data_IF_578723134391
#
_entry.id   IF_578723134391
#
_cell.length_a   1.000
_cell.length_b   1.000
_cell.length_c   1.000
_cell.angle_alpha   90.00
_cell.angle_beta   90.00
_cell.angle_gamma   90.00
#
_symmetry.space_group_name_H-M   'P 1'
#
loop_
_entity.id
_entity.type
_entity.pdbx_description
1 polymer ?
#
# COMPACT_ATOMS: atom_id res chain seq x y z
N UNK A 1 -12.49 -5.37 39.00
CA UNK A 1 -14.00 -4.85 39.92
C UNK A 1 -14.56 -3.74 38.15
N UNK A 2 -15.85 -5.05 37.85
CA UNK A 2 -16.26 -4.41 36.72
C UNK A 2 -17.65 -3.85 37.50
N UNK A 3 -19.01 -3.27 36.66
CA UNK A 3 -19.69 -3.73 35.85
C UNK A 3 -20.03 -3.15 34.61
N UNK A 4 -20.13 -3.76 33.79
CA UNK A 4 -21.22 -4.54 32.64
C UNK A 4 -22.51 -3.58 32.45
N UNK A 5 -23.56 -3.18 31.85
CA UNK A 5 -24.16 -3.79 31.24
C UNK A 5 -24.43 -3.68 29.84
N UNK A 6 -24.80 -4.99 29.36
CA UNK A 6 -25.46 -5.38 28.27
C UNK A 6 -26.93 -4.66 27.38
N UNK A 7 -26.86 -4.74 26.07
CA UNK A 7 -27.71 -4.99 25.75
C UNK A 7 -27.88 -5.20 24.09
N UNK A 8 -27.94 -6.73 23.49
CA UNK A 8 -27.94 -7.12 22.19
C UNK A 8 -29.93 -7.91 22.18
N UNK A 9 -30.52 -8.63 20.97
CA UNK A 9 -29.96 -8.46 20.23
C UNK A 9 -31.47 -8.67 19.04
N UNK A 10 -31.44 -8.70 17.62
CA UNK A 10 -32.87 -9.53 16.74
C UNK A 10 -32.30 -8.62 15.49
N UNK A 11 -31.88 -9.22 14.23
CA UNK A 11 -32.23 -10.20 13.60
C UNK A 11 -33.45 -9.58 12.64
N UNK A 12 -33.44 -9.57 11.16
CA UNK A 12 -34.17 -9.36 10.07
C UNK A 12 -33.41 -9.75 9.04
N UNK A 13 -33.17 -10.70 8.28
CA UNK A 13 -32.99 -11.15 6.89
C UNK A 13 -34.01 -10.57 6.04
N UNK A 14 -33.54 -9.95 4.64
CA UNK A 14 -34.49 -9.89 3.54
C UNK A 14 -33.42 -9.49 2.48
N UNK A 15 -33.39 -11.58 2.00
CA UNK A 15 -32.92 -10.90 0.16
C UNK A 15 -33.90 -10.42 -0.65
N UNK A 16 -33.48 -9.84 -1.98
CA UNK A 16 -34.43 -9.89 -3.00
C UNK A 16 -33.78 -8.46 -4.06
N UNK A 17 -33.36 -7.92 -5.26
CA UNK A 17 -33.01 -9.38 -6.63
C UNK A 17 -32.81 -8.27 -7.51
N UNK A 18 -31.70 -9.01 -8.43
CA UNK A 18 -31.57 -8.10 -9.61
C UNK A 18 -32.46 -8.47 -10.48
N UNK A 19 -33.21 -7.49 -11.25
CA UNK A 19 -33.78 -7.35 -12.42
C UNK A 19 -33.65 -6.91 -13.32
N UNK A 20 -32.14 -6.80 -14.22
CA UNK A 20 -32.52 -5.72 -15.32
C UNK A 20 -33.46 -5.62 -16.07
N UNK A 21 -33.77 -3.74 -16.73
CA UNK A 21 -35.22 -4.16 -17.83
C UNK A 21 -34.39 -3.19 -19.08
N UNK A 22 -34.40 -3.52 -20.26
CA UNK A 22 -34.16 -2.69 -21.43
C UNK A 22 -35.51 -1.93 -21.69
N UNK A 23 -35.66 -1.04 -22.26
CA UNK A 23 -36.80 -0.06 -22.88
C UNK A 23 -36.63 0.78 -23.57
N UNK A 24 -36.39 1.05 -24.56
CA UNK A 24 -36.53 2.08 -25.40
C UNK A 24 -37.24 2.96 -25.97
N UNK A 25 -37.44 4.49 -25.87
CA UNK A 25 -38.00 5.56 -25.39
C UNK A 25 -39.98 5.56 -26.02
N UNK A 26 -40.76 5.63 -25.90
CA UNK A 26 -42.15 6.27 -26.36
C UNK A 26 -41.60 7.79 -26.67
N UNK A 27 -41.70 8.44 -27.35
CA UNK A 27 -42.07 9.83 -27.77
C UNK A 27 -42.99 10.37 -26.96
N UNK A 28 -42.20 11.47 -26.11
CA UNK A 28 -43.42 12.52 -25.48
C UNK A 28 -43.58 13.74 -25.96
N UNK A 29 -44.54 14.25 -26.80
CA UNK A 29 -44.30 15.34 -27.52
C UNK A 29 -44.50 16.31 -26.53
N UNK A 30 -43.73 17.51 -26.62
CA UNK A 30 -43.37 18.62 -25.71
C UNK A 30 -45.07 19.11 -25.06
N UNK A 31 -44.60 19.17 -23.72
CA UNK A 31 -45.18 19.91 -23.06
C UNK A 31 -44.42 20.75 -22.32
N UNK A 32 -44.24 22.21 -22.38
CA UNK A 32 -43.16 22.99 -21.17
C UNK A 32 -43.74 23.06 -20.44
N UNK A 33 -43.37 22.47 -19.10
CA UNK A 33 -43.72 22.52 -17.47
C UNK A 33 -42.22 22.30 -17.10
N UNK A 34 -41.34 24.00 -17.06
CA UNK A 34 -39.65 23.44 -16.43
C UNK A 34 -40.49 22.62 -14.73
N UNK A 35 -39.67 20.97 -14.51
CA UNK A 35 -39.38 20.61 -13.70
C UNK A 35 -38.55 21.58 -12.64
N UNK A 36 -38.98 22.40 -11.84
CA UNK A 36 -37.26 23.21 -11.25
C UNK A 36 -36.86 21.91 -10.40
N UNK A 37 -35.44 22.17 -11.21
CA UNK A 37 -34.49 21.54 -10.03
C UNK A 37 -33.66 22.04 -8.75
N UNK A 38 -34.80 22.07 -7.70
CA UNK A 38 -33.88 23.14 -6.95
C UNK A 38 -32.84 22.57 -6.44
N UNK A 39 -31.88 23.22 -6.85
CA UNK A 39 -30.41 23.11 -6.67
C UNK A 39 -30.22 23.09 -5.44
N UNK A 40 -29.73 22.28 -4.53
CA UNK A 40 -29.46 22.68 -3.42
C UNK A 40 -28.20 23.50 -3.45
N UNK A 41 -27.94 24.43 -2.99
CA UNK A 41 -26.84 25.21 -3.14
C UNK A 41 -25.92 24.71 -2.04
N UNK A 42 -25.32 23.75 -1.56
CA UNK A 42 -24.08 23.69 -1.34
C UNK A 42 -23.28 24.64 -0.85
N UNK A 43 -23.46 26.32 0.40
CA UNK A 43 -22.76 26.88 0.86
C UNK A 43 -21.72 26.22 2.09
N UNK A 44 -20.75 25.70 1.36
CA UNK A 44 -19.83 25.26 1.90
C UNK A 44 -19.23 26.52 2.36
N UNK A 45 -18.84 26.91 3.56
CA UNK A 45 -18.14 28.25 4.11
C UNK A 45 -16.85 28.03 3.53
N UNK A 46 -16.30 27.56 2.24
CA UNK A 46 -14.94 27.53 1.48
C UNK A 46 -14.85 28.76 1.79
N UNK A 47 -13.19 29.22 1.86
CA UNK A 47 -13.09 30.76 1.37
C UNK A 47 -13.34 30.59 0.01
N UNK A 48 -13.64 31.56 -1.12
CA UNK A 48 -13.90 32.24 -2.63
C UNK A 48 -12.94 31.76 -3.12
N UNK A 49 -12.97 30.96 -3.92
CA UNK A 49 -12.25 30.24 -4.77
C UNK A 49 -11.13 31.49 -5.33
N UNK A 50 -10.59 31.81 -4.47
CA UNK A 50 -9.24 32.97 -5.26
C UNK A 50 -8.60 31.79 -6.15
N UNK A 51 -9.00 33.01 -7.81
CA UNK A 51 -8.25 32.31 -8.41
C UNK A 51 -7.03 31.51 -8.70
N UNK A 52 -6.93 30.19 -8.78
CA UNK A 52 -5.65 29.41 -8.62
C UNK A 52 -4.96 29.92 -9.63
N UNK A 53 -4.37 30.60 -9.62
CA UNK A 53 -2.70 30.55 -10.88
C UNK A 53 -2.18 30.17 -10.27
N UNK A 54 -2.69 28.59 -9.52
CA UNK A 54 -1.86 27.23 -9.52
C UNK A 54 -1.21 27.30 -10.96
N UNK A 55 0.77 27.68 -10.91
CA UNK A 55 1.37 27.65 -11.82
C UNK A 55 0.76 26.89 -12.67
N UNK A 56 0.27 26.32 -14.18
CA UNK A 56 0.81 25.45 -14.80
C UNK A 56 2.23 25.09 -14.96
N UNK A 57 2.03 23.69 -14.56
CA UNK A 57 4.07 23.26 -13.72
C UNK A 57 4.63 23.96 -14.81
N UNK A 58 5.60 24.50 -14.76
CA UNK A 58 6.46 24.94 -15.62
C UNK A 58 7.01 23.43 -16.20
N UNK A 59 7.66 23.89 -17.12
CA UNK A 59 7.49 22.20 -18.03
C UNK A 59 9.63 21.87 -17.53
N UNK A 60 9.92 22.28 -16.68
CA UNK A 60 11.41 22.63 -16.13
C UNK A 60 11.54 20.95 -14.81
N UNK A 61 11.01 19.88 -14.87
CA UNK A 61 11.20 19.32 -14.12
C UNK A 61 12.27 18.56 -14.02
N UNK A 62 13.53 18.68 -13.26
CA UNK A 62 14.37 17.79 -13.38
C UNK A 62 14.42 16.59 -13.37
N UNK A 63 15.17 15.24 -14.14
CA UNK A 63 15.25 13.88 -13.89
C UNK A 63 14.29 13.16 -12.77
N UNK A 64 15.19 14.02 -11.86
CA UNK A 64 14.30 13.66 -10.24
C UNK A 64 12.73 13.32 -9.87
N UNK A 65 12.33 14.49 -10.42
CA UNK A 65 11.40 15.00 -10.16
C UNK A 65 10.28 14.25 -11.38
N UNK A 66 10.73 14.05 -12.27
CA UNK A 66 10.34 13.23 -13.27
C UNK A 66 9.79 11.74 -13.00
N UNK A 67 11.49 11.48 -11.93
CA UNK A 67 11.36 9.98 -11.68
C UNK A 67 10.13 9.52 -10.37
N UNK A 68 10.31 11.07 -9.25
CA UNK A 68 8.77 10.64 -8.84
C UNK A 68 7.51 10.53 -9.27
N UNK A 69 7.34 11.54 -10.16
CA UNK A 69 6.28 11.27 -10.61
C UNK A 69 5.58 9.91 -11.67
N UNK A 70 6.76 9.32 -12.44
CA UNK A 70 6.24 7.73 -12.71
C UNK A 70 6.35 7.06 -11.48
N UNK A 71 7.03 7.04 -10.77
CA UNK A 71 6.84 5.93 -9.31
C UNK A 71 5.42 6.39 -8.72
N UNK A 72 5.17 7.52 -8.44
CA UNK A 72 3.86 7.59 -8.21
C UNK A 72 2.41 7.49 -8.60
N UNK A 73 2.49 7.58 -10.24
CA UNK A 73 1.96 7.17 -11.21
C UNK A 73 1.92 5.14 -11.10
N UNK A 74 2.79 4.89 -10.48
CA UNK A 74 3.13 3.29 -10.25
C UNK A 74 3.76 2.94 -11.48
N UNK A 75 4.46 3.60 -12.57
CA UNK A 75 5.07 3.33 -13.40
C UNK A 75 6.85 3.05 -12.96
N UNK A 76 6.70 2.16 -12.17
CA UNK A 76 8.41 1.38 -11.86
C UNK A 76 9.63 1.88 -13.26
N UNK A 77 9.25 1.73 -14.03
CA UNK A 77 10.04 1.00 -15.20
C UNK A 77 10.73 2.53 -15.88
N UNK A 78 9.61 3.31 -15.45
CA UNK A 78 9.63 4.74 -16.36
C UNK A 78 10.80 5.61 -15.18
N UNK A 79 10.12 5.66 -14.15
CA UNK A 79 10.92 6.00 -12.28
C UNK A 79 12.34 5.80 -12.58
N UNK A 80 12.89 4.20 -12.68
CA UNK A 80 14.13 3.90 -12.86
C UNK A 80 14.96 4.47 -13.66
N UNK A 81 14.43 4.58 -14.84
CA UNK A 81 15.21 5.09 -15.95
C UNK A 81 15.46 6.72 -16.15
N UNK A 82 14.60 7.58 -15.33
CA UNK A 82 14.86 8.80 -14.72
C UNK A 82 16.06 9.15 -13.70
N UNK A 83 16.03 8.16 -12.87
CA UNK A 83 16.71 7.95 -11.29
C UNK A 83 17.96 7.56 -12.11
N UNK A 84 18.18 6.71 -13.03
CA UNK A 84 19.72 6.43 -13.35
C UNK A 84 20.34 7.77 -14.47
N UNK A 85 19.22 8.33 -14.89
CA UNK A 85 19.46 9.45 -16.19
C UNK A 85 20.11 10.23 -15.17
N UNK A 86 19.08 10.81 -13.95
CA UNK A 86 19.84 11.56 -12.96
C UNK A 86 20.89 11.67 -12.07
N UNK A 87 21.24 10.76 -11.77
CA UNK A 87 22.30 9.74 -11.48
C UNK A 87 23.54 10.02 -12.48
N UNK A 88 23.22 9.66 -13.50
CA UNK A 88 24.66 10.04 -14.56
C UNK A 88 24.91 11.22 -15.28
N UNK A 89 23.73 12.48 -15.31
CA UNK A 89 24.20 13.57 -15.47
C UNK A 89 24.37 14.79 -14.50
N UNK A 90 23.88 14.74 -13.25
CA UNK A 90 24.68 15.87 -11.83
C UNK A 90 25.50 15.54 -11.58
N UNK A 91 26.19 14.10 -11.60
CA UNK A 91 27.73 14.05 -11.38
C UNK A 91 28.51 14.19 -9.78
N UNK A 92 27.27 14.30 -8.82
CA UNK A 92 27.83 14.48 -7.50
C UNK A 92 27.14 13.96 -6.89
N UNK A 93 27.71 13.25 -5.20
CA UNK A 93 27.70 12.63 -4.61
C UNK A 93 26.60 12.34 -3.94
N UNK A 94 25.61 13.29 -3.63
CA UNK A 94 24.12 13.75 -3.12
C UNK A 94 22.97 13.12 -4.29
N UNK A 95 22.95 13.87 -5.63
CA UNK A 95 22.44 13.46 -6.67
C UNK A 95 22.46 11.88 -7.08
N UNK A 96 23.75 11.17 -6.64
CA UNK A 96 24.11 9.55 -6.79
C UNK A 96 23.30 8.49 -5.76
N UNK A 97 23.60 9.89 -4.07
CA UNK A 97 22.22 8.42 -2.99
C UNK A 97 21.29 8.95 -3.72
N UNK A 98 20.88 10.67 -3.82
CA UNK A 98 19.03 10.47 -3.89
C UNK A 98 18.53 9.21 -5.43
N UNK A 99 19.13 8.91 -6.17
CA UNK A 99 18.81 8.22 -7.41
C UNK A 99 18.84 7.04 -6.28
N UNK A 100 20.16 6.35 -5.36
CA UNK A 100 20.04 4.87 -5.04
C UNK A 100 18.59 4.96 -4.27
N UNK A 101 18.69 5.77 -3.29
CA UNK A 101 17.00 5.71 -2.67
C UNK A 101 16.21 5.58 -3.22
N UNK A 102 15.90 6.35 -4.13
CA UNK A 102 14.75 5.75 -4.59
C UNK A 102 14.52 4.28 -5.40
N UNK A 103 15.86 3.95 -6.11
CA UNK A 103 16.48 2.80 -7.01
C UNK A 103 15.62 1.85 -6.05
N UNK A 104 16.50 1.91 -4.41
CA UNK A 104 16.32 0.60 -3.58
C UNK A 104 14.93 0.74 -3.04
N UNK A 105 14.52 2.17 -2.97
CA UNK A 105 13.00 2.31 -2.69
C UNK A 105 12.32 1.07 -4.10
N UNK A 106 12.33 1.47 -4.97
CA UNK A 106 11.45 0.67 -6.22
C UNK A 106 11.44 -0.67 -5.97
N UNK A 107 13.44 -1.43 -5.51
CA UNK A 107 13.19 -2.70 -5.67
C UNK A 107 12.65 -3.60 -4.72
N UNK A 108 11.95 -2.59 -3.07
CA UNK A 108 11.38 -3.02 -2.40
C UNK A 108 9.80 -3.15 -2.41
N UNK A 109 9.44 -2.66 -3.79
CA UNK A 109 7.91 -3.03 -3.78
C UNK A 109 7.60 -4.01 -4.26
N UNK A 110 6.72 -4.60 -3.91
CA UNK A 110 6.32 -6.31 -4.20
C UNK A 110 6.02 -6.33 -5.58
N UNK A 111 5.17 -5.07 -6.24
CA UNK A 111 4.50 -5.01 -7.28
C UNK A 111 5.19 -4.55 -8.84
N UNK A 112 6.34 -4.06 -8.21
CA UNK A 112 7.88 -3.55 -9.19
C UNK A 112 8.74 -5.24 -10.23
N UNK A 113 8.38 -4.80 -11.34
CA UNK A 113 9.36 -5.76 -11.96
C UNK A 113 11.09 -5.69 -11.95
N UNK A 114 11.38 -4.69 -10.32
CA UNK A 114 12.41 -4.94 -10.45
C UNK A 114 12.60 -5.35 -8.72
N UNK A 115 11.66 -5.96 -8.17
CA UNK A 115 11.94 -6.58 -6.71
C UNK A 115 12.64 -7.69 -6.37
N UNK A 116 13.58 -7.34 -5.10
CA UNK A 116 14.37 -7.71 -4.62
C UNK A 116 14.70 -7.62 -3.46
N UNK A 117 13.90 -7.77 -2.45
CA UNK A 117 13.96 -7.62 -0.92
C UNK A 117 14.78 -7.49 -0.23
N UNK A 118 16.10 -8.70 -1.00
CA UNK A 118 17.22 -9.30 -0.11
C UNK A 118 18.04 -7.64 -0.75
N UNK A 119 18.28 -7.35 -1.83
CA UNK A 119 19.32 -6.82 -2.24
C UNK A 119 18.63 -5.39 -2.03
N UNK A 120 17.69 -4.85 -1.80
CA UNK A 120 16.77 -3.90 -1.38
C UNK A 120 17.47 -3.68 0.49
N UNK A 121 17.39 -4.42 0.91
CA UNK A 121 17.65 -4.41 2.46
C UNK A 121 19.37 -4.06 2.59
N UNK A 122 20.08 -4.92 1.66
CA UNK A 122 21.64 -4.35 1.98
C UNK A 122 21.85 -3.11 1.42
N UNK A 123 21.08 -2.59 0.24
CA UNK A 123 20.99 -1.36 -0.27
C UNK A 123 20.82 -0.37 0.79
N UNK A 124 19.69 -0.68 1.27
CA UNK A 124 19.25 0.57 2.47
C UNK A 124 20.12 0.64 3.33
N UNK A 125 21.03 -0.40 4.08
CA UNK A 125 21.92 -0.48 5.18
C UNK A 125 23.34 0.24 4.18
N UNK A 126 23.61 0.01 3.61
CA UNK A 126 24.91 0.59 2.86
C UNK A 126 24.38 2.11 2.43
N UNK A 127 22.69 2.31 1.84
CA UNK A 127 22.54 4.06 2.05
C UNK A 127 22.52 5.02 3.46
N UNK A 128 22.25 4.21 4.19
CA UNK A 128 22.15 4.82 5.76
C UNK A 128 23.51 5.51 6.32
N UNK A 129 24.41 4.40 5.99
CA UNK A 129 25.71 4.26 6.29
C UNK A 129 26.41 5.88 5.44
N UNK A 130 25.83 6.02 4.31
CA UNK A 130 26.88 7.12 3.09
C UNK A 130 25.96 7.92 3.11
N UNK A 131 24.84 8.77 3.95
CA UNK A 131 23.78 10.01 3.97
C UNK A 131 24.91 10.76 3.63
N UNK A 132 24.49 11.62 2.82
CA UNK A 132 25.71 13.37 2.56
C UNK A 132 25.16 14.06 3.91
N UNK A 133 26.20 14.47 4.29
CA UNK A 133 26.25 15.76 5.34
C UNK A 133 26.67 17.31 4.74
N UNK A 134 27.30 16.81 3.74
CA UNK A 134 28.18 18.20 3.27
C UNK A 134 26.96 19.24 2.11
N UNK A 135 25.81 18.53 1.69
CA UNK A 135 24.62 19.19 1.05
C UNK A 135 23.83 18.52 1.22
N UNK A 136 22.64 19.40 1.81
CA UNK A 136 21.06 18.68 1.48
C UNK A 136 20.49 17.91 0.34
N UNK A 137 20.26 16.83 0.91
CA UNK A 137 19.70 15.76 -0.42
C UNK A 137 18.29 16.56 -0.73
N UNK A 138 17.77 16.22 -1.76
CA UNK A 138 15.74 16.76 -1.64
C UNK A 138 15.16 15.79 -0.90
N UNK A 139 14.05 16.61 -0.12
CA UNK A 139 13.22 16.20 1.08
C UNK A 139 12.45 15.00 0.79
N UNK A 140 11.69 14.51 -0.70
CA UNK A 140 11.35 13.35 -1.10
C UNK A 140 12.68 12.13 -1.25
N UNK A 141 13.86 12.22 -1.26
CA UNK A 141 14.75 11.58 -1.31
C UNK A 141 14.75 11.13 0.49
N UNK A 142 14.95 12.17 1.26
CA UNK A 142 14.88 11.73 2.72
C UNK A 142 14.00 10.88 3.50
N UNK A 143 12.49 11.77 2.58
CA UNK A 143 11.20 10.31 3.15
C UNK A 143 11.39 9.23 2.86
N UNK A 144 11.95 9.18 1.35
CA UNK A 144 12.10 7.58 0.56
C UNK A 144 12.83 6.69 1.39
N UNK A 145 13.89 7.27 2.24
CA UNK A 145 14.72 6.51 3.15
C UNK A 145 14.46 6.15 4.62
N UNK A 146 13.59 7.24 4.68
CA UNK A 146 12.54 6.89 6.03
C UNK A 146 11.73 5.58 5.63
N UNK A 147 11.18 5.65 4.50
CA UNK A 147 10.28 5.45 4.08
C UNK A 147 10.70 3.37 4.38
N UNK A 148 12.24 3.07 3.35
CA UNK A 148 13.18 2.35 3.51
C UNK A 148 13.14 1.61 4.31
N UNK A 149 13.73 2.09 5.34
CA UNK A 149 13.53 1.59 6.76
C UNK A 149 12.64 1.35 7.48
N UNK A 150 11.42 1.57 7.38
CA UNK A 150 10.02 1.31 7.80
C UNK A 150 10.22 -0.40 7.36
N UNK A 151 10.23 -0.22 5.68
CA UNK A 151 9.94 -1.14 4.93
C UNK A 151 10.82 -2.76 5.02
N UNK A 152 11.65 -1.97 5.75
CA UNK A 152 13.13 -3.09 5.79
C UNK A 152 12.62 -3.72 7.31
N UNK A 153 12.38 -2.74 8.06
CA UNK A 153 11.95 -3.60 9.78
C UNK A 153 10.85 -4.30 9.49
N UNK A 154 9.30 -3.93 8.78
CA UNK A 154 8.36 -4.37 8.74
C UNK A 154 8.72 -6.17 7.95
N UNK A 155 9.70 -6.46 6.91
CA UNK A 155 10.54 -7.31 6.24
C UNK A 155 10.29 -8.07 7.23
N UNK A 156 11.48 -7.66 8.01
CA UNK A 156 12.15 -8.51 9.66
C UNK A 156 11.03 -9.43 10.61
N UNK A 157 9.94 -8.52 10.49
CA UNK A 157 8.77 -8.98 11.59
C UNK A 157 7.84 -10.05 10.59
N UNK A 158 7.79 -10.00 9.44
CA UNK A 158 7.23 -11.20 9.09
C UNK A 158 8.04 -11.84 8.91
N UNK A 159 9.11 -11.94 8.74
CA UNK A 159 10.12 -13.12 8.75
C UNK A 159 10.06 -14.04 10.04
N UNK A 160 10.03 -13.15 11.14
CA UNK A 160 9.64 -13.56 12.48
C UNK A 160 8.93 -13.80 12.90
N UNK A 161 7.23 -14.03 12.13
CA UNK A 161 6.23 -13.91 12.38
C UNK A 161 6.16 -15.42 12.06
N UNK A 162 6.56 -15.28 10.50
CA UNK A 162 6.40 -16.71 9.61
C UNK A 162 7.32 -17.92 10.84
N UNK A 163 8.44 -17.48 10.84
CA UNK A 163 9.38 -18.34 11.71
C UNK A 163 8.44 -18.93 13.10
N UNK A 164 7.62 -18.35 13.97
CA UNK A 164 7.18 -18.57 14.77
C UNK A 164 6.07 -18.58 14.94
N UNK A 165 5.03 -18.92 13.58
CA UNK A 165 3.90 -19.90 12.85
C UNK A 165 4.28 -21.39 13.17
N UNK A 166 5.56 -21.55 11.67
CA UNK A 166 5.89 -22.67 11.41
C UNK A 166 6.25 -23.64 12.86
N UNK A 167 7.31 -23.20 13.53
CA UNK A 167 7.46 -23.84 15.33
C UNK A 167 5.89 -23.82 15.63
N UNK A 168 5.02 -22.96 15.75
CA UNK A 168 3.82 -23.34 16.29
C UNK A 168 3.47 -24.53 16.19
N UNK A 169 2.73 -24.28 14.84
CA UNK A 169 2.60 -25.29 13.66
C UNK A 169 2.83 -26.98 14.18
N UNK A 170 4.18 -26.96 14.22
CA UNK A 170 4.81 -27.94 14.44
C UNK A 170 4.56 -28.75 15.82
N UNK A 171 4.95 -27.48 16.54
CA UNK A 171 4.55 -28.06 18.29
C UNK A 171 2.96 -28.85 18.54
N UNK A 172 2.16 -28.02 17.85
CA UNK A 172 0.05 -28.71 18.01
C UNK A 172 0.55 -29.73 17.12
N UNK A 173 1.48 -29.87 16.08
CA UNK A 173 1.23 -31.16 15.55
C UNK A 173 1.96 -32.73 16.31
N UNK A 174 3.11 -32.36 17.47
CA UNK A 174 3.49 -33.24 18.18
C UNK A 174 2.64 -33.56 19.48
N UNK A 175 1.69 -32.51 19.87
CA UNK A 175 0.87 -32.75 21.24
C UNK A 175 -0.12 -33.26 20.40
N UNK A 176 -0.72 -33.30 19.31
CA UNK A 176 -1.88 -34.00 18.78
C UNK A 176 -1.46 -35.62 18.53
N UNK A 177 -0.38 -35.70 18.09
CA UNK A 177 0.43 -37.02 17.90
C UNK A 177 0.69 -37.61 19.34
N UNK A 178 0.91 -37.04 20.04
CA UNK A 178 1.13 -37.29 21.59
C UNK A 178 -0.27 -37.68 22.25
N UNK A 179 -1.13 -36.83 21.88
CA UNK A 179 -2.72 -37.01 22.51
C UNK A 179 -3.29 -38.38 21.66
N UNK A 180 -2.75 -38.53 20.23
CA UNK A 180 -3.24 -40.03 20.18
C UNK A 180 -3.04 -41.12 20.36
N UNK A 181 -1.60 -40.93 20.30
CA UNK A 181 -1.26 -42.12 21.31
C UNK A 181 -1.69 -42.22 22.41
N UNK A 182 -1.68 -41.70 23.39
CA UNK A 182 -2.36 -41.52 24.84
C UNK A 182 -3.62 -42.02 24.99
N UNK A 183 -4.63 -41.60 23.60
CA UNK A 183 -5.82 -41.96 23.65
C UNK A 183 -5.79 -43.60 23.48
N UNK A 184 -5.05 -43.98 22.60
CA UNK A 184 -4.81 -45.35 21.70
C UNK A 184 -4.22 -46.45 22.99
N UNK A 185 -3.36 -45.97 23.94
CA UNK A 185 -3.21 -46.30 25.13
C UNK A 185 -4.23 -46.72 26.07
N UNK A 186 -4.78 -45.89 26.44
CA UNK A 186 -5.95 -45.64 27.64
C UNK A 186 -6.92 -46.13 26.92
N UNK A 187 -7.63 -46.39 25.58
CA UNK A 187 -8.90 -46.85 24.96
C UNK A 187 -8.78 -48.01 24.55
N UNK A 188 -7.69 -48.73 24.44
CA UNK A 188 -7.23 -49.57 23.22
C UNK A 188 -7.54 -50.01 22.12
N UNK A 189 -8.00 -48.71 20.93
CA UNK A 189 -8.78 -48.35 19.49
C UNK A 189 -7.79 -47.95 19.40
N UNK A 190 -6.99 -47.80 18.19
CA UNK A 190 -6.38 -47.28 16.86
C UNK A 190 -7.02 -46.00 16.41
N UNK A 191 -6.83 -44.75 16.37
CA UNK A 191 -7.39 -43.70 16.39
C UNK A 191 -7.26 -43.54 14.74
N UNK A 192 -8.39 -43.78 14.24
CA UNK A 192 -9.12 -44.05 13.25
C UNK A 192 -9.19 -42.52 11.85
N UNK A 193 -8.60 -42.59 11.21
CA UNK A 193 -7.96 -41.15 10.58
C UNK A 193 -9.64 -40.72 9.73
N UNK A 194 -10.08 -39.76 9.97
CA UNK A 194 -10.77 -39.04 8.83
C UNK A 194 -10.37 -37.69 8.75
#
# INVERSE_FOLDING_TARGET
MQPFKLWAPVAGLALTLLAGCAGQPPATTADSGSADAREVELNLNLPDPRDCNCPEPGADYTFLERGFRALAAGDSIEAVQYFQRYRRLEKNPTAAWEADVAIAYVSMLPNSPFYDLEAATVASAELQARQPTAQAPHDTAVLLTRALEALVELARHLDDLEGSNAILRQDLEKREQALRRLRELTLGQPATPR
#
